data_IF_257680855052
#
_entry.id   IF_257680855052
#
_cell.length_a   1.000
_cell.length_b   1.000
_cell.length_c   1.000
_cell.angle_alpha   90.00
_cell.angle_beta   90.00
_cell.angle_gamma   90.00
#
_symmetry.space_group_name_H-M   'P 1'
#
loop_
_entity.id
_entity.type
_entity.pdbx_description
1 polymer ?
#
# COMPACT_ATOMS: atom_id res chain seq x y z
N UNK A 1 64.70 53.42 -46.26
CA UNK A 1 64.13 52.89 -46.98
C UNK A 1 62.93 51.94 -46.21
N UNK A 2 61.65 51.83 -46.66
CA UNK A 2 60.13 51.15 -46.08
C UNK A 2 60.30 50.35 -45.06
N UNK A 3 59.10 50.73 -44.18
CA UNK A 3 58.51 50.33 -43.14
C UNK A 3 58.00 48.44 -43.46
N UNK A 4 57.37 47.96 -42.66
CA UNK A 4 56.49 47.01 -42.34
C UNK A 4 57.37 45.31 -41.63
N UNK A 5 57.01 44.53 -40.79
CA UNK A 5 55.88 43.96 -40.75
C UNK A 5 55.21 43.68 -38.93
N UNK A 6 54.03 44.82 -38.49
CA UNK A 6 53.53 44.62 -37.22
C UNK A 6 52.75 43.09 -38.02
N UNK A 7 52.63 42.24 -36.93
CA UNK A 7 51.51 41.05 -36.66
C UNK A 7 52.86 40.08 -36.61
N UNK A 8 53.03 39.38 -35.71
CA UNK A 8 53.10 37.66 -35.14
C UNK A 8 51.95 37.61 -34.64
N UNK A 9 51.07 37.23 -35.22
CA UNK A 9 49.48 36.89 -35.01
C UNK A 9 48.87 36.09 -33.57
N UNK A 10 48.74 36.96 -32.85
CA UNK A 10 47.46 37.04 -31.99
C UNK A 10 47.36 35.27 -32.41
N UNK A 11 47.97 34.47 -31.23
CA UNK A 11 47.69 32.87 -31.49
C UNK A 11 47.83 32.69 -29.82
N UNK A 12 47.67 33.60 -28.97
CA UNK A 12 46.94 33.01 -28.03
C UNK A 12 45.66 32.99 -28.22
N UNK A 13 44.86 31.96 -28.62
CA UNK A 13 43.75 31.24 -29.02
C UNK A 13 43.98 30.64 -28.06
N UNK A 14 42.67 31.48 -27.29
CA UNK A 14 41.85 31.40 -25.69
C UNK A 14 41.99 29.78 -25.46
N UNK A 15 43.10 29.33 -24.53
CA UNK A 15 42.87 28.21 -24.25
C UNK A 15 41.59 28.54 -23.22
N UNK A 16 40.38 28.40 -23.63
CA UNK A 16 38.61 28.37 -23.04
C UNK A 16 39.19 26.90 -22.15
N UNK A 17 39.88 27.29 -20.92
CA UNK A 17 39.30 26.04 -20.11
C UNK A 17 38.19 26.26 -20.14
N UNK A 18 37.40 25.18 -20.55
CA UNK A 18 36.08 24.70 -19.77
C UNK A 18 36.02 25.00 -18.06
N UNK A 19 35.05 26.65 -18.57
CA UNK A 19 34.96 26.65 -16.66
C UNK A 19 34.15 25.62 -16.43
N UNK A 20 34.85 24.93 -15.69
CA UNK A 20 34.06 23.74 -14.70
C UNK A 20 33.39 24.37 -14.27
N UNK A 21 31.75 24.07 -14.37
CA UNK A 21 30.78 25.46 -13.98
C UNK A 21 30.86 25.68 -12.78
N UNK A 22 31.58 27.07 -12.59
CA UNK A 22 31.57 27.37 -11.60
C UNK A 22 30.15 27.70 -10.91
N UNK A 23 29.62 27.62 -9.36
CA UNK A 23 28.47 28.13 -9.23
C UNK A 23 27.99 29.46 -9.18
N UNK A 24 26.78 29.71 -9.95
CA UNK A 24 26.54 31.20 -10.70
C UNK A 24 25.52 31.37 -9.62
N UNK A 25 25.42 32.01 -9.07
CA UNK A 25 24.40 33.40 -9.11
C UNK A 25 24.04 34.39 -9.52
N UNK A 26 23.13 34.45 -10.36
CA UNK A 26 23.03 35.31 -11.39
C UNK A 26 22.26 37.05 -10.39
N UNK A 27 22.19 37.79 -10.78
CA UNK A 27 21.45 38.79 -10.54
C UNK A 27 19.78 39.37 -10.50
N UNK A 28 19.27 38.18 -11.60
CA UNK A 28 17.84 37.46 -12.23
C UNK A 28 17.64 36.77 -10.70
N UNK A 29 18.13 36.26 -9.48
CA UNK A 29 17.96 36.27 -8.26
C UNK A 29 18.13 34.07 -8.79
N UNK A 30 18.91 33.67 -9.77
CA UNK A 30 18.44 32.10 -9.63
C UNK A 30 19.95 31.30 -9.56
N UNK A 31 20.28 30.31 -9.27
CA UNK A 31 21.41 29.76 -8.44
C UNK A 31 21.88 28.81 -9.09
N UNK A 32 22.29 28.27 -10.30
CA UNK A 32 23.04 27.48 -11.10
C UNK A 32 24.21 26.81 -9.92
N UNK A 33 23.71 25.31 -9.97
CA UNK A 33 25.75 24.36 -9.31
C UNK A 33 25.74 23.75 -10.31
N UNK A 34 26.83 23.58 -10.82
CA UNK A 34 27.13 22.87 -12.61
C UNK A 34 26.73 23.27 -13.26
N UNK A 35 25.64 24.42 -13.60
CA UNK A 35 25.02 25.33 -14.74
C UNK A 35 25.52 26.45 -14.67
N UNK A 36 26.19 27.17 -15.92
CA UNK A 36 26.26 28.53 -16.18
C UNK A 36 24.69 29.34 -16.47
N UNK A 37 23.93 28.34 -17.02
CA UNK A 37 22.58 29.24 -17.18
C UNK A 37 21.28 28.06 -16.85
N UNK A 38 21.09 28.27 -15.19
CA UNK A 38 20.10 27.82 -15.08
C UNK A 38 18.53 28.30 -15.11
N UNK A 39 17.66 27.02 -15.50
CA UNK A 39 16.37 27.43 -16.19
C UNK A 39 15.23 27.15 -14.98
N UNK A 40 15.75 27.84 -13.82
CA UNK A 40 14.92 27.25 -12.45
C UNK A 40 15.64 27.87 -11.07
N UNK A 41 14.70 28.53 -10.46
CA UNK A 41 15.43 29.29 -9.49
C UNK A 41 16.95 28.75 -8.88
N UNK A 42 16.94 27.39 -8.46
CA UNK A 42 17.98 26.89 -8.19
C UNK A 42 17.91 25.50 -9.08
N UNK A 43 19.25 25.66 -9.53
CA UNK A 43 19.66 24.03 -11.13
C UNK A 43 21.07 23.68 -10.37
N UNK A 44 20.54 22.30 -10.20
CA UNK A 44 21.75 21.25 -9.87
C UNK A 44 22.29 20.57 -11.04
N UNK A 45 22.99 21.06 -12.20
CA UNK A 45 22.97 20.40 -13.16
C UNK A 45 24.54 19.83 -12.65
N UNK A 46 24.80 18.30 -13.85
CA UNK A 46 25.60 17.50 -13.98
C UNK A 46 25.73 16.48 -15.07
N UNK A 47 26.62 16.13 -15.75
CA UNK A 47 26.43 15.00 -16.88
C UNK A 47 26.51 13.57 -16.31
N UNK A 48 26.79 13.35 -14.94
CA UNK A 48 26.38 12.23 -14.51
C UNK A 48 25.07 12.31 -13.45
N UNK A 49 25.47 11.97 -11.98
CA UNK A 49 23.96 11.74 -10.92
C UNK A 49 24.00 12.93 -10.48
N UNK A 50 23.45 13.86 -10.44
CA UNK A 50 23.59 15.12 -9.55
C UNK A 50 22.89 14.81 -8.08
N UNK A 51 23.60 14.73 -6.74
CA UNK A 51 22.70 14.83 -5.27
C UNK A 51 22.89 15.98 -5.05
N UNK A 52 21.98 16.18 -4.16
CA UNK A 52 21.41 17.19 -3.08
C UNK A 52 22.25 16.48 -1.71
N UNK A 53 23.17 16.52 -1.17
CA UNK A 53 23.34 16.75 -0.25
C UNK A 53 22.89 16.98 1.48
N UNK A 54 21.98 16.65 2.04
CA UNK A 54 21.56 17.44 3.79
C UNK A 54 22.36 16.72 4.76
N UNK A 55 23.15 16.73 5.77
CA UNK A 55 23.56 16.06 6.45
C UNK A 55 23.38 16.74 8.09
N UNK A 56 23.38 16.14 8.94
CA UNK A 56 23.52 16.80 10.53
C UNK A 56 24.70 15.73 10.61
N UNK A 57 25.59 16.83 11.20
CA UNK A 57 26.88 16.32 11.67
C UNK A 57 27.03 15.89 13.40
N UNK A 58 25.69 15.40 14.14
CA UNK A 58 25.44 15.14 15.29
C UNK A 58 24.50 13.62 15.02
N UNK A 59 25.10 12.67 15.29
CA UNK A 59 24.08 11.13 15.66
C UNK A 59 23.52 11.42 16.65
N UNK A 60 22.12 11.91 16.31
CA UNK A 60 21.05 11.56 17.02
C UNK A 60 19.99 10.54 16.34
N UNK A 61 19.03 10.71 17.23
CA UNK A 61 17.64 9.22 17.56
C UNK A 61 16.36 10.57 16.75
N UNK A 62 16.75 11.09 15.23
CA UNK A 62 15.86 12.56 15.41
C UNK A 62 16.00 12.23 13.86
N UNK A 63 15.00 13.29 13.05
CA UNK A 63 15.63 13.35 11.97
C UNK A 63 16.47 14.34 11.34
N UNK A 64 17.04 13.33 10.41
CA UNK A 64 18.88 13.56 10.10
C UNK A 64 19.20 14.96 9.18
N UNK A 65 17.53 15.50 8.22
CA UNK A 65 17.37 16.26 7.51
C UNK A 65 15.98 16.08 6.62
N UNK A 66 15.80 17.21 5.79
CA UNK A 66 15.02 16.92 4.61
C UNK A 66 14.48 18.44 3.76
N UNK A 67 13.58 18.64 2.74
CA UNK A 67 13.00 19.33 2.36
C UNK A 67 12.30 19.78 2.94
N UNK A 68 11.81 21.10 3.00
CA UNK A 68 10.82 21.99 3.58
C UNK A 68 9.84 22.46 2.47
N UNK A 69 8.34 22.63 2.83
CA UNK A 69 7.98 23.57 1.89
C UNK A 69 7.10 24.33 2.91
N UNK A 70 7.35 25.53 2.48
CA UNK A 70 6.39 27.00 3.25
C UNK A 70 5.38 27.87 2.60
N UNK A 71 4.57 28.20 3.00
CA UNK A 71 3.52 29.03 2.20
C UNK A 71 3.02 29.86 3.49
N UNK A 72 3.32 31.37 3.08
CA UNK A 72 2.99 32.49 3.87
C UNK A 72 3.55 32.62 5.27
N UNK A 73 4.54 32.11 5.41
CA UNK A 73 5.82 31.63 6.69
C UNK A 73 4.61 30.49 7.63
N UNK A 74 3.97 29.52 6.98
CA UNK A 74 3.69 28.36 7.58
C UNK A 74 3.97 27.21 7.20
N UNK A 75 4.70 26.04 7.22
CA UNK A 75 4.83 24.45 6.79
C UNK A 75 3.76 24.03 6.57
N UNK A 76 3.93 23.49 5.30
CA UNK A 76 2.62 23.20 4.58
C UNK A 76 2.86 21.37 4.22
N UNK A 77 4.11 21.41 4.44
CA UNK A 77 5.08 19.58 4.31
C UNK A 77 6.29 19.67 3.94
N UNK A 78 6.99 18.49 4.23
CA UNK A 78 8.21 18.19 4.16
C UNK A 78 8.75 16.44 3.41
N UNK A 79 9.58 16.37 2.97
CA UNK A 79 10.29 15.06 2.62
C UNK A 79 11.08 14.93 3.71
N UNK A 80 11.54 13.94 4.83
CA UNK A 80 12.63 14.12 5.93
C UNK A 80 13.14 12.55 5.67
N UNK A 81 14.54 12.14 5.59
CA UNK A 81 15.00 11.30 6.40
C UNK A 81 15.49 11.24 8.32
N UNK A 82 14.64 10.28 8.69
CA UNK A 82 14.62 10.60 10.30
C UNK A 82 15.31 8.82 10.58
N UNK A 83 16.47 9.17 11.57
CA UNK A 83 16.70 7.63 12.47
C UNK A 83 16.29 7.05 13.21
N UNK A 84 15.56 5.90 13.07
CA UNK A 84 14.33 5.30 14.04
C UNK A 84 14.97 4.12 14.99
N UNK A 85 16.43 3.65 14.98
CA UNK A 85 17.03 2.82 15.67
C UNK A 85 18.52 3.26 15.94
N UNK A 86 18.21 3.15 17.64
CA UNK A 86 19.87 4.06 18.22
C UNK A 86 21.40 2.94 17.69
N UNK A 87 20.77 1.68 17.06
CA UNK A 87 21.72 0.98 16.03
C UNK A 87 22.11 1.13 14.33
N UNK A 88 23.28 1.03 14.00
CA UNK A 88 23.08 0.98 12.42
C UNK A 88 22.76 2.40 11.67
N UNK A 89 22.22 3.29 12.53
CA UNK A 89 21.42 4.73 11.56
C UNK A 89 20.40 3.96 10.82
N UNK A 90 19.65 3.01 11.00
CA UNK A 90 18.31 2.87 10.19
C UNK A 90 17.15 3.37 10.58
N UNK A 91 17.15 4.03 9.11
CA UNK A 91 16.34 5.38 9.07
C UNK A 91 15.53 5.25 8.37
N UNK A 92 14.37 5.70 8.44
CA UNK A 92 12.85 5.90 7.46
C UNK A 92 12.88 7.47 6.79
N UNK A 93 12.26 7.10 5.62
CA UNK A 93 11.91 8.53 4.85
C UNK A 93 10.25 8.27 4.97
N UNK A 94 10.27 9.74 5.23
CA UNK A 94 8.68 10.21 5.73
C UNK A 94 8.02 11.35 4.80
N UNK A 95 6.97 11.29 4.59
CA UNK A 95 6.29 12.64 3.31
C UNK A 95 5.31 13.04 5.10
N UNK A 96 5.57 14.13 5.33
CA UNK A 96 4.89 14.91 6.19
C UNK A 96 3.73 15.98 5.41
N UNK A 97 2.26 15.74 5.59
CA UNK A 97 1.53 17.05 5.38
C UNK A 97 1.08 17.38 6.08
N UNK A 98 0.75 18.84 5.97
CA UNK A 98 0.30 19.88 7.13
C UNK A 98 -1.79 19.47 6.94
N UNK A 99 -2.10 19.23 8.27
CA UNK A 99 -3.15 18.84 8.74
C UNK A 99 -3.78 20.44 9.45
N UNK A 100 -5.37 21.01 9.21
CA UNK A 100 -5.48 21.76 10.07
C UNK A 100 -4.46 22.66 10.52
N UNK A 101 -4.07 22.00 11.94
CA UNK A 101 -3.13 22.41 12.91
C UNK A 101 -2.09 22.38 13.38
N UNK A 102 -1.70 21.22 12.58
CA UNK A 102 0.04 20.87 12.43
C UNK A 102 -0.30 19.72 11.10
N UNK A 103 1.66 19.04 11.54
CA UNK A 103 2.02 18.25 10.26
C UNK A 103 2.04 16.79 11.02
N UNK A 104 1.60 15.93 9.77
CA UNK A 104 1.28 14.62 10.32
C UNK A 104 2.05 13.58 8.93
N UNK A 105 2.57 12.48 9.49
CA UNK A 105 3.04 12.11 8.65
C UNK A 105 2.08 10.96 7.85
N UNK A 106 2.05 11.45 6.66
CA UNK A 106 1.12 10.80 5.71
C UNK A 106 1.51 9.14 5.02
N UNK A 107 2.48 9.14 4.51
CA UNK A 107 3.53 8.22 4.01
C UNK A 107 4.84 8.33 4.47
N UNK A 108 5.19 6.56 4.71
CA UNK A 108 6.65 6.33 4.93
C UNK A 108 7.43 5.21 4.39
N UNK A 109 8.44 5.43 4.07
CA UNK A 109 9.36 3.79 4.05
C UNK A 109 9.98 3.63 5.21
N UNK A 110 10.14 2.73 5.55
CA UNK A 110 10.66 2.16 6.53
C UNK A 110 11.94 1.93 6.33
N UNK A 111 12.87 1.11 7.87
CA UNK A 111 14.17 0.05 7.68
C UNK A 111 14.05 -0.66 6.83
N UNK A 112 13.30 -1.29 6.89
CA UNK A 112 13.11 -2.86 6.20
C UNK A 112 13.13 -2.60 4.58
N UNK A 113 12.52 -1.46 4.21
CA UNK A 113 11.79 -1.26 3.06
C UNK A 113 10.33 -1.12 2.69
N UNK A 114 9.65 -0.99 3.66
CA UNK A 114 7.82 -0.98 4.11
C UNK A 114 7.52 0.24 3.52
N UNK A 115 6.53 -0.02 3.16
CA UNK A 115 6.15 1.49 2.96
C UNK A 115 4.40 1.39 3.34
N UNK A 116 4.46 2.32 4.06
CA UNK A 116 3.00 2.27 5.74
C UNK A 116 2.48 3.96 4.95
N UNK A 117 1.19 3.97 4.40
CA UNK A 117 0.44 5.05 4.57
C UNK A 117 -0.65 5.04 5.89
N UNK A 118 -0.41 6.38 6.76
CA UNK A 118 -1.26 6.77 7.58
C UNK A 118 -1.01 5.96 9.06
N UNK A 119 0.40 4.84 8.95
CA UNK A 119 1.07 4.47 9.83
C UNK A 119 2.38 4.57 9.64
N UNK A 120 2.59 4.71 11.48
CA UNK A 120 4.18 4.68 11.76
C UNK A 120 4.88 3.28 11.23
N UNK A 121 4.16 2.20 11.57
CA UNK A 121 4.61 0.93 11.78
C UNK A 121 4.18 0.51 10.80
N UNK A 122 4.49 -0.05 9.44
CA UNK A 122 4.13 -0.97 8.49
C UNK A 122 4.51 -2.25 8.93
N UNK A 123 3.59 -3.06 8.60
CA UNK A 123 3.88 -4.59 8.97
C UNK A 123 3.68 -5.47 7.88
N UNK A 124 3.21 -5.18 6.49
CA UNK A 124 3.59 -5.59 5.57
C UNK A 124 4.09 -4.61 4.15
N UNK A 125 5.08 -4.93 2.93
CA UNK A 125 5.89 -4.45 2.34
C UNK A 125 4.89 -3.16 1.72
N UNK A 126 3.12 -3.18 1.45
CA UNK A 126 2.47 -1.48 1.38
C UNK A 126 1.22 -2.54 2.50
N UNK A 127 1.53 -1.35 3.81
CA UNK A 127 0.40 -1.30 4.95
C UNK A 127 0.02 0.41 4.79
N UNK A 128 -1.25 0.08 4.24
CA UNK A 128 -1.99 1.38 3.97
C UNK A 128 -3.15 1.52 5.77
N UNK A 129 -3.19 2.09 6.44
CA UNK A 129 -4.50 2.09 8.10
C UNK A 129 -5.04 3.31 7.44
N UNK A 130 -6.21 3.13 8.47
CA UNK A 130 -7.21 4.65 8.18
C UNK A 130 -8.05 4.84 7.22
N UNK A 131 -7.79 3.88 6.41
CA UNK A 131 -8.50 4.18 5.17
C UNK A 131 -10.05 4.63 5.61
N UNK A 132 -10.11 6.17 5.31
CA UNK A 132 -11.46 6.72 5.12
C UNK A 132 -12.26 6.49 4.00
N UNK A 133 -13.27 6.34 4.05
CA UNK A 133 -14.22 6.42 2.84
C UNK A 133 -15.16 7.78 2.73
N UNK A 134 -15.16 8.15 2.03
CA UNK A 134 -16.81 9.38 1.94
C UNK A 134 -17.25 9.05 0.91
N UNK A 135 -18.77 9.23 0.96
CA UNK A 135 -19.71 8.56 0.10
C UNK A 135 -19.42 8.58 -1.38
N UNK A 136 -19.50 7.27 -2.37
CA UNK A 136 -19.18 7.21 -3.52
C UNK A 136 -17.99 6.96 -4.21
N UNK A 137 -16.69 6.65 -3.13
CA UNK A 137 -15.41 6.08 -3.92
C UNK A 137 -15.48 4.98 -3.61
N UNK A 138 -15.35 4.38 -5.28
CA UNK A 138 -14.86 2.68 -5.35
C UNK A 138 -13.47 2.40 -5.03
N UNK A 139 -13.02 1.92 -3.55
CA UNK A 139 -11.75 1.49 -3.52
C UNK A 139 -11.75 -0.02 -4.27
N UNK A 140 -10.15 -0.09 -4.80
CA UNK A 140 -10.26 -1.25 -5.66
C UNK A 140 -9.73 -2.57 -4.49
N UNK A 141 -8.89 -2.01 -3.32
CA UNK A 141 -8.53 -3.09 -2.70
C UNK A 141 -8.15 -2.20 -1.62
N UNK A 142 -7.36 -2.50 -0.53
CA UNK A 142 -6.66 -2.49 0.83
C UNK A 142 -6.08 -3.31 1.37
N UNK A 143 -4.90 -3.04 0.71
CA UNK A 143 -3.46 -4.71 1.19
C UNK A 143 -3.79 -5.08 2.73
N UNK A 144 -4.51 -5.89 3.36
CA UNK A 144 -4.44 -5.79 4.57
C UNK A 144 -2.93 -5.32 5.56
N UNK A 145 -3.33 -5.53 6.85
CA UNK A 145 -2.37 -5.26 7.68
C UNK A 145 -2.80 -6.61 8.90
N UNK A 146 -1.65 -6.63 9.18
CA UNK A 146 -0.91 -7.66 10.36
C UNK A 146 -2.45 -8.56 11.31
N UNK A 147 -1.98 -9.52 11.37
CA UNK A 147 -3.16 -11.08 11.48
C UNK A 147 -4.39 -11.23 11.07
N UNK A 148 -4.55 -10.32 10.15
CA UNK A 148 -5.75 -10.67 9.41
C UNK A 148 -6.01 -9.86 8.06
N UNK A 149 -5.58 -10.79 7.24
CA UNK A 149 -5.00 -10.13 6.03
C UNK A 149 -7.03 -9.81 5.46
N UNK A 150 -7.05 -8.41 5.64
CA UNK A 150 -8.59 -8.21 4.85
C UNK A 150 -8.40 -7.06 3.11
N UNK A 151 -8.68 -7.87 2.28
CA UNK A 151 -9.13 -7.10 1.00
C UNK A 151 -10.54 -6.14 1.25
N UNK A 152 -11.02 -4.84 2.03
CA UNK A 152 -12.06 -4.27 1.74
C UNK A 152 -12.50 -4.13 0.51
N UNK A 153 -13.55 -4.42 0.01
CA UNK A 153 -14.11 -3.47 -1.40
C UNK A 153 -15.07 -2.43 -1.24
N UNK A 154 -15.21 -1.32 -0.65
CA UNK A 154 -16.22 -0.51 -0.98
C UNK A 154 -16.24 0.31 0.22
N UNK A 155 -17.13 1.21 0.82
CA UNK A 155 -17.10 1.84 2.00
C UNK A 155 -17.16 1.28 3.31
N UNK A 156 -16.80 1.78 4.53
CA UNK A 156 -16.74 1.31 5.78
C UNK A 156 -17.24 0.40 6.61
N UNK A 157 -18.80 -0.22 5.97
CA UNK A 157 -19.59 -0.98 6.04
C UNK A 157 -19.71 -2.30 5.11
N UNK A 158 -18.69 -2.21 3.61
CA UNK A 158 -18.47 -2.81 2.62
C UNK A 158 -17.93 -3.97 2.71
N UNK A 159 -18.44 -4.95 1.66
CA UNK A 159 -17.98 -6.65 1.91
C UNK A 159 -16.45 -6.09 1.79
N UNK A 160 -15.80 -7.26 2.49
CA UNK A 160 -14.54 -7.73 2.36
C UNK A 160 -14.23 -9.47 2.20
N UNK A 161 -13.07 -9.04 1.34
CA UNK A 161 -12.28 -11.06 1.32
C UNK A 161 -11.12 -10.83 1.83
N UNK A 162 -10.88 -12.29 2.63
CA UNK A 162 -9.47 -12.54 2.91
C UNK A 162 -9.38 -14.57 2.72
N UNK A 163 -7.95 -14.23 2.84
CA UNK A 163 -7.71 -15.36 3.24
C UNK A 163 -7.86 -15.98 4.65
N UNK A 164 -8.33 -17.06 4.98
CA UNK A 164 -7.65 -17.38 6.41
C UNK A 164 -6.06 -18.24 6.39
N UNK A 165 -5.93 -18.52 7.33
CA UNK A 165 -4.49 -19.01 7.79
C UNK A 165 -4.92 -20.77 8.03
N UNK A 166 -5.95 -20.61 7.39
CA UNK A 166 -5.96 -22.20 7.05
C UNK A 166 -6.47 -22.55 5.40
N UNK A 167 -6.11 -21.55 4.60
CA UNK A 167 -6.15 -22.10 3.67
C UNK A 167 -7.24 -21.85 2.41
N UNK A 168 -8.19 -20.86 3.34
CA UNK A 168 -9.89 -20.77 2.38
C UNK A 168 -10.21 -19.03 2.32
N UNK A 169 -10.95 -19.03 1.31
CA UNK A 169 -11.23 -17.56 1.08
C UNK A 169 -12.33 -17.21 1.72
N UNK A 170 -12.33 -16.16 2.46
CA UNK A 170 -13.77 -15.56 3.17
C UNK A 170 -14.08 -14.67 2.53
N UNK A 171 -15.59 -14.16 2.25
CA UNK A 171 -15.86 -13.30 1.78
C UNK A 171 -17.10 -13.18 2.96
N UNK A 172 -16.91 -11.60 3.61
CA UNK A 172 -17.80 -11.21 4.83
C UNK A 172 -18.27 -9.38 4.26
N UNK A 173 -19.58 -8.99 4.98
CA UNK A 173 -20.77 -7.81 4.78
C UNK A 173 -21.17 -7.84 5.81
N UNK A 174 -20.39 -6.38 5.89
CA UNK A 174 -21.18 -5.45 7.49
C UNK A 174 -20.60 -5.84 8.84
N UNK A 175 -18.90 -5.00 8.73
CA UNK A 175 -18.49 -5.02 10.06
C UNK A 175 -19.49 -5.11 11.79
N UNK A 176 -20.41 -4.14 11.51
CA UNK A 176 -21.37 -3.63 12.52
C UNK A 176 -22.69 -3.76 12.88
N UNK A 177 -23.22 -4.78 11.80
CA UNK A 177 -24.77 -5.25 12.50
C UNK A 177 -24.83 -6.63 12.23
N UNK A 178 -26.01 -6.96 12.65
CA UNK A 178 -26.25 -8.68 13.00
C UNK A 178 -27.06 -8.60 11.11
N UNK A 179 -26.25 -9.17 10.53
CA UNK A 179 -26.61 -9.47 9.44
C UNK A 179 -25.65 -9.80 8.24
N UNK A 180 -25.11 -10.62 7.71
CA UNK A 180 -23.90 -10.31 7.02
C UNK A 180 -24.31 -11.38 5.50
N UNK A 181 -23.64 -10.75 4.57
CA UNK A 181 -23.79 -11.78 3.18
C UNK A 181 -23.91 -12.82 2.82
N UNK A 182 -23.80 -13.12 1.42
CA UNK A 182 -23.14 -14.67 0.68
C UNK A 182 -22.07 -14.85 1.81
N UNK A 183 -22.56 -15.92 2.74
CA UNK A 183 -22.13 -16.22 3.88
C UNK A 183 -22.46 -17.79 4.35
N UNK A 184 -21.67 -18.87 4.62
CA UNK A 184 -21.95 -19.85 4.69
C UNK A 184 -22.84 -19.67 6.27
N UNK A 185 -23.78 -19.50 6.55
CA UNK A 185 -24.56 -19.08 7.76
C UNK A 185 -24.50 -20.31 9.01
N UNK A 186 -24.83 -19.24 9.77
CA UNK A 186 -24.93 -19.24 11.75
C UNK A 186 -25.53 -18.59 12.39
N UNK A 187 -26.18 -18.04 11.79
CA UNK A 187 -26.79 -16.76 12.63
C UNK A 187 -28.50 -17.14 13.26
N UNK A 188 -28.72 -18.44 12.95
CA UNK A 188 -29.71 -18.98 13.45
C UNK A 188 -29.13 -20.82 13.77
N UNK A 189 -29.81 -21.76 14.46
CA UNK A 189 -29.46 -23.01 14.29
C UNK A 189 -30.29 -23.66 13.20
N UNK A 190 -28.81 -23.57 12.34
CA UNK A 190 -29.53 -24.04 10.71
C UNK A 190 -28.30 -23.31 9.65
N UNK A 191 -26.96 -23.51 9.32
CA UNK A 191 -26.06 -23.49 8.56
C UNK A 191 -26.22 -24.05 7.09
N UNK A 192 -26.10 -23.00 6.26
CA UNK A 192 -25.78 -23.58 4.70
C UNK A 192 -24.10 -23.09 4.67
N UNK A 193 -23.56 -23.95 5.19
CA UNK A 193 -22.03 -24.19 4.66
C UNK A 193 -22.13 -25.19 4.14
N UNK A 194 -21.68 -25.11 2.46
CA UNK A 194 -21.05 -25.35 1.09
C UNK A 194 -19.30 -25.64 1.28
N UNK A 195 -19.07 -26.59 1.44
CA UNK A 195 -17.72 -27.39 1.12
C UNK A 195 -16.83 -27.05 2.18
N UNK A 196 -16.23 -27.67 3.14
CA UNK A 196 -14.58 -28.13 3.28
C UNK A 196 -13.99 -28.75 2.02
N UNK A 197 -13.47 -28.45 1.86
CA UNK A 197 -12.57 -29.35 0.50
C UNK A 197 -12.46 -30.68 0.39
N UNK A 198 -13.16 -31.59 -0.14
CA UNK A 198 -13.50 -32.80 -0.54
C UNK A 198 -14.76 -32.55 -1.32
N UNK A 199 -15.68 -31.77 -1.65
CA UNK A 199 -16.69 -31.88 -2.56
C UNK A 199 -17.89 -32.80 -1.50
N UNK A 200 -18.09 -32.63 -0.23
CA UNK A 200 -19.43 -33.17 0.36
C UNK A 200 -19.56 -31.32 0.93
N UNK A 201 -21.16 -31.09 1.27
CA UNK A 201 -22.10 -30.59 2.13
C UNK A 201 -22.61 -31.00 3.27
N UNK A 202 -22.23 -30.03 4.10
CA UNK A 202 -22.62 -29.97 5.40
C UNK A 202 -23.76 -29.14 5.78
N UNK A 203 -24.93 -29.41 6.20
CA UNK A 203 -26.04 -28.34 6.67
C UNK A 203 -26.00 -28.49 8.03
N UNK A 204 -26.09 -27.80 8.93
CA UNK A 204 -25.40 -28.10 10.24
C UNK A 204 -24.96 -29.03 10.63
N UNK A 205 -24.10 -29.70 10.38
CA UNK A 205 -22.70 -30.13 10.67
C UNK A 205 -21.67 -30.24 10.31
N UNK A 206 -20.48 -29.95 10.60
CA UNK A 206 -19.00 -29.17 10.17
C UNK A 206 -18.49 -31.23 9.55
N UNK A 207 -18.68 -31.92 9.67
CA UNK A 207 -18.28 -33.68 9.79
C UNK A 207 -19.30 -34.07 8.26
N UNK A 208 -19.20 -33.96 7.73
CA UNK A 208 -19.81 -34.22 6.50
C UNK A 208 -19.60 -35.83 5.97
N UNK A 209 -20.28 -36.77 6.32
CA UNK A 209 -19.76 -38.19 6.26
C UNK A 209 -20.02 -39.04 4.42
N UNK A 210 -21.10 -37.79 3.55
CA UNK A 210 -21.90 -37.86 2.70
C UNK A 210 -21.73 -36.73 2.00
N UNK A 211 -21.87 -36.23 0.61
CA UNK A 211 -22.14 -35.62 -0.61
C UNK A 211 -23.10 -34.25 -0.12
N UNK A 212 -23.95 -34.67 0.71
CA UNK A 212 -25.04 -34.14 1.21
C UNK A 212 -25.74 -34.39 2.64
N UNK A 213 -24.93 -34.05 3.72
CA UNK A 213 -24.97 -34.32 5.10
C UNK A 213 -26.02 -33.23 5.83
N UNK A 214 -27.55 -33.44 6.38
CA UNK A 214 -27.95 -32.51 6.97
C UNK A 214 -28.26 -32.78 8.56
N UNK A 215 -27.87 -31.99 9.51
CA UNK A 215 -28.24 -32.71 10.95
C UNK A 215 -29.40 -31.52 11.22
N UNK A 216 -30.48 -32.20 10.93
CA UNK A 216 -32.09 -31.50 10.38
C UNK A 216 -33.09 -32.37 9.74
N UNK A 217 -34.17 -31.04 9.84
CA UNK A 217 -34.98 -31.32 9.05
C UNK A 217 -34.71 -30.79 7.76
N UNK A 218 -35.18 -31.70 6.74
CA UNK A 218 -35.49 -31.06 5.44
C UNK A 218 -37.02 -30.70 5.00
N UNK A 219 -37.19 -29.70 4.87
CA UNK A 219 -38.15 -29.54 4.20
C UNK A 219 -38.16 -29.03 2.54
N UNK A 220 -39.29 -30.33 1.61
CA UNK A 220 -38.67 -30.09 0.34
C UNK A 220 -40.06 -30.15 -0.19
N UNK A 221 -40.20 -29.42 -1.30
CA UNK A 221 -41.18 -30.06 -2.19
C UNK A 221 -41.61 -31.40 -2.85
N UNK A 222 -40.61 -32.06 -3.08
CA UNK A 222 -40.79 -33.02 -3.58
C UNK A 222 -38.61 -33.21 -3.69
N UNK A 223 -38.31 -34.63 -3.16
CA UNK A 223 -36.98 -34.84 -3.56
C UNK A 223 -37.02 -35.97 -4.04
N UNK A 224 -35.91 -36.16 -4.98
CA UNK A 224 -35.65 -37.55 -5.88
C UNK A 224 -34.90 -38.22 -5.68
N UNK A 225 -34.93 -39.41 -5.12
CA UNK A 225 -33.46 -40.44 -4.38
C UNK A 225 -33.44 -41.12 -5.75
N UNK A 226 -32.45 -40.85 -6.10
CA UNK A 226 -31.94 -42.21 -7.38
C UNK A 226 -30.89 -42.97 -7.09
N UNK A 227 -30.35 -44.63 -7.13
CA UNK A 227 -29.87 -44.84 -6.34
C UNK A 227 -28.86 -45.80 -7.37
N UNK A 228 -28.93 -44.97 -8.71
CA UNK A 228 -28.56 -45.43 -10.00
C UNK A 228 -29.40 -46.92 -10.74
N UNK A 229 -29.78 -46.89 -11.63
CA UNK A 229 -30.71 -46.70 -12.47
C UNK A 229 -31.29 -47.79 -13.06
N UNK A 230 -30.87 -49.16 -12.93
CA UNK A 230 -31.56 -50.24 -13.82
C UNK A 230 -32.04 -50.64 -12.60
N UNK A 231 -32.09 -51.21 -11.28
CA UNK A 231 -33.06 -52.40 -10.86
C UNK A 231 -33.35 -52.31 -9.16
N UNK A 232 -34.64 -52.39 -9.06
CA UNK A 232 -35.21 -52.32 -7.55
C UNK A 232 -35.23 -53.17 -6.67
N UNK A 233 -35.07 -53.88 -5.50
CA UNK A 233 -36.15 -54.06 -4.58
C UNK A 233 -36.52 -53.28 -3.50
N UNK A 234 -37.35 -52.98 -2.86
CA UNK A 234 -38.51 -52.37 -2.15
C UNK A 234 -38.38 -53.33 -0.64
N UNK A 235 -37.82 -52.27 0.37
CA UNK A 235 -37.75 -52.29 1.88
C UNK A 235 -38.91 -51.80 2.10
N UNK A 236 -40.26 -52.48 2.35
CA UNK A 236 -41.01 -52.82 2.84
C UNK A 236 -40.84 -52.59 4.84
N UNK A 237 -41.54 -51.08 5.20
CA UNK A 237 -41.85 -50.95 6.31
C UNK A 237 -43.15 -52.01 6.55
N UNK A 238 -43.17 -53.36 7.10
CA UNK A 238 -44.03 -54.06 7.30
C UNK A 238 -44.64 -53.21 8.82
N UNK A 239 -45.57 -52.71 8.91
CA UNK A 239 -46.71 -52.56 10.07
C UNK A 239 -46.74 -53.64 10.53
N UNK A 240 -46.55 -53.82 11.88
CA UNK A 240 -47.19 -55.14 12.71
C UNK A 240 -47.10 -54.57 14.13
N UNK A 241 -48.54 -54.02 14.48
CA UNK A 241 -48.69 -53.86 15.52
C UNK A 241 -48.30 -54.58 17.07
#
# INVERSE_FOLDING_TARGET
MYKYYIIFSLSLLAISHPIKAQNKLEATGHAGIGTTSPREKLEVANSGAAYILISNSNDVLAPAGGIRFDMAGTETGRIESERVAAAGRASALKFNVRSETSLKEGMRIDQNGMVGIGTTVPEAGLHVSSVSLTTGIRLAAVLGNSWDDWTAFGGTTGGRIRGSNEGYLVLESNKNGSNNMIGLNLGSPGNVLMVTGGGNVGIGTAKPKEKLTVDGKILAKSIRVSLKPEDWPDYVFAATF
#
